data_IF_941986551411
#
_entry.id   IF_941986551411
#
_cell.length_a   1.000
_cell.length_b   1.000
_cell.length_c   1.000
_cell.angle_alpha   90.00
_cell.angle_beta   90.00
_cell.angle_gamma   90.00
#
_symmetry.space_group_name_H-M   'P 1'
#
loop_
_entity.id
_entity.type
_entity.pdbx_description
1 polymer ?
#
# COMPACT_ATOMS: atom_id res chain seq x y z
N UNK A 1 -23.05 -6.67 -30.45
CA UNK A 1 -21.95 -6.53 -30.17
C UNK A 1 -22.30 -5.79 -28.53
N UNK A 2 -22.77 -4.68 -28.40
CA UNK A 2 -23.08 -3.66 -27.11
C UNK A 2 -24.00 -4.52 -26.16
N UNK A 3 -24.73 -5.46 -26.58
CA UNK A 3 -25.51 -6.47 -25.45
C UNK A 3 -24.75 -7.45 -24.93
N UNK A 4 -23.54 -8.16 -25.41
CA UNK A 4 -22.67 -9.24 -24.62
C UNK A 4 -21.76 -8.59 -24.06
N UNK A 5 -21.52 -7.03 -23.87
CA UNK A 5 -20.68 -6.42 -23.00
C UNK A 5 -21.47 -6.06 -21.89
N UNK A 6 -22.94 -5.62 -21.89
CA UNK A 6 -23.90 -5.46 -20.71
C UNK A 6 -24.08 -6.83 -19.82
N UNK A 7 -24.45 -7.73 -20.48
CA UNK A 7 -24.29 -9.51 -19.94
C UNK A 7 -23.23 -9.58 -19.00
N UNK A 8 -22.35 -9.51 -19.82
CA UNK A 8 -20.80 -9.39 -19.35
C UNK A 8 -20.52 -8.52 -18.13
N UNK A 9 -20.88 -7.65 -17.99
CA UNK A 9 -20.55 -6.48 -16.45
C UNK A 9 -21.60 -6.89 -15.97
N UNK A 10 -23.04 -7.34 -15.91
CA UNK A 10 -23.69 -8.23 -14.87
C UNK A 10 -23.05 -9.23 -14.26
N UNK A 11 -22.58 -9.95 -15.12
CA UNK A 11 -22.15 -11.55 -14.46
C UNK A 11 -20.65 -11.47 -13.33
N UNK A 12 -20.52 -10.11 -14.33
CA UNK A 12 -18.60 -9.50 -13.08
C UNK A 12 -19.27 -8.88 -12.06
N UNK A 13 -20.04 -8.28 -11.93
CA UNK A 13 -20.82 -7.94 -10.32
C UNK A 13 -21.43 -8.95 -9.76
N UNK A 14 -21.82 -9.80 -10.40
CA UNK A 14 -22.32 -11.03 -9.53
C UNK A 14 -21.51 -11.70 -8.91
N UNK A 15 -20.48 -12.12 -9.57
CA UNK A 15 -18.96 -12.65 -8.79
C UNK A 15 -18.17 -11.57 -8.15
N UNK A 16 -18.46 -10.69 -8.05
CA UNK A 16 -17.57 -9.57 -7.61
C UNK A 16 -18.14 -9.47 -6.02
N UNK A 17 -19.70 -9.68 -6.12
CA UNK A 17 -20.77 -9.61 -4.71
C UNK A 17 -20.10 -11.05 -3.68
N UNK A 18 -19.72 -12.47 -4.66
CA UNK A 18 -19.34 -13.21 -4.08
C UNK A 18 -17.94 -13.79 -3.09
N UNK A 19 -17.19 -12.34 -3.33
CA UNK A 19 -15.61 -11.93 -2.96
C UNK A 19 -16.19 -11.77 -1.75
N UNK A 20 -15.78 -12.38 -0.62
CA UNK A 20 -15.49 -12.40 1.12
C UNK A 20 -14.98 -10.77 0.87
N UNK A 21 -15.32 -9.71 1.25
CA UNK A 21 -14.22 -8.78 1.59
C UNK A 21 -14.32 -8.78 2.82
N UNK A 22 -13.15 -8.15 3.47
CA UNK A 22 -12.97 -8.18 4.50
C UNK A 22 -13.89 -7.45 5.59
N UNK A 23 -13.89 -7.33 7.04
CA UNK A 23 -14.98 -6.51 7.28
C UNK A 23 -14.46 -5.30 7.49
N UNK A 24 -14.84 -3.68 7.44
CA UNK A 24 -14.17 -2.42 7.62
C UNK A 24 -13.34 -2.45 8.68
N UNK A 25 -13.85 -3.21 9.66
CA UNK A 25 -12.74 -3.17 11.30
C UNK A 25 -11.37 -3.19 10.53
N UNK A 26 -11.14 -4.94 10.57
CA UNK A 26 -10.04 -5.53 9.90
C UNK A 26 -9.60 -4.70 8.98
N UNK A 27 -10.08 -4.60 7.84
CA UNK A 27 -9.25 -3.67 7.01
C UNK A 27 -8.52 -2.34 7.57
N UNK A 28 -8.89 -1.75 8.81
CA UNK A 28 -8.36 -0.36 8.86
C UNK A 28 -7.26 -0.73 10.35
N UNK A 29 -7.73 -1.68 10.93
CA UNK A 29 -6.59 -2.17 12.03
C UNK A 29 -5.19 -2.74 11.10
N UNK A 30 -5.62 -3.41 9.76
CA UNK A 30 -3.98 -3.90 9.01
C UNK A 30 -3.96 -2.65 8.56
N UNK A 31 -4.02 -1.64 7.96
CA UNK A 31 -3.61 -0.44 7.76
C UNK A 31 -2.91 0.44 8.61
N UNK A 32 -3.56 0.33 9.96
CA UNK A 32 -2.94 1.18 10.40
C UNK A 32 -1.18 0.64 11.20
N UNK A 33 -1.48 -0.93 10.98
CA UNK A 33 -0.06 -1.75 11.71
C UNK A 33 0.70 -1.48 10.55
N UNK A 34 0.18 -1.25 9.12
CA UNK A 34 1.39 -0.62 8.12
C UNK A 34 1.95 0.57 7.81
N UNK A 35 0.87 1.61 8.14
CA UNK A 35 1.52 2.76 8.85
C UNK A 35 2.44 3.20 9.56
N UNK A 36 2.25 2.23 10.76
CA UNK A 36 3.17 2.35 12.02
C UNK A 36 4.52 1.89 11.41
N UNK A 37 4.69 0.57 11.15
CA UNK A 37 5.80 -0.08 9.99
C UNK A 37 6.40 1.04 9.17
N UNK A 38 6.10 1.45 8.23
CA UNK A 38 6.58 2.77 7.50
C UNK A 38 6.78 3.64 8.36
N UNK A 39 6.44 4.31 9.05
CA UNK A 39 6.79 5.27 10.23
C UNK A 39 8.41 5.01 10.63
N UNK A 40 8.59 3.84 10.98
CA UNK A 40 9.41 3.16 11.65
C UNK A 40 10.83 3.43 10.67
N UNK A 41 10.31 2.38 9.90
CA UNK A 41 11.25 1.50 8.70
C UNK A 41 12.15 3.41 8.07
N UNK A 42 10.87 4.33 7.66
CA UNK A 42 11.23 5.73 7.13
C UNK A 42 12.00 6.54 7.98
N UNK A 43 11.45 6.33 9.10
CA UNK A 43 12.83 7.08 10.30
C UNK A 43 13.59 6.32 9.98
N UNK A 44 13.87 5.24 10.29
CA UNK A 44 15.33 4.64 10.46
C UNK A 44 16.20 5.03 8.98
N UNK A 45 15.49 4.67 7.93
CA UNK A 45 16.34 4.93 6.48
C UNK A 45 16.58 6.39 6.28
N UNK A 46 16.12 7.19 6.61
CA UNK A 46 16.12 8.89 6.60
C UNK A 46 16.95 8.91 7.82
N UNK A 47 17.63 8.37 8.92
CA UNK A 47 18.60 8.55 9.93
C UNK A 47 19.97 8.35 9.31
N UNK A 48 20.12 6.81 8.35
CA UNK A 48 20.89 6.46 7.62
C UNK A 48 21.70 7.54 6.76
N UNK A 49 20.77 8.11 5.56
CA UNK A 49 21.01 8.71 4.52
C UNK A 49 21.39 9.91 5.29
N UNK A 50 21.21 10.65 6.09
CA UNK A 50 22.09 11.84 6.73
C UNK A 50 23.08 11.28 7.26
N UNK A 51 23.78 10.33 8.06
CA UNK A 51 24.61 9.51 8.31
C UNK A 51 25.50 9.58 7.35
N UNK A 52 25.05 8.91 6.32
CA UNK A 52 25.29 8.65 5.32
C UNK A 52 26.07 9.91 4.10
N UNK A 53 25.30 10.88 4.12
CA UNK A 53 25.52 12.58 3.12
C UNK A 53 26.79 12.98 4.21
N UNK A 54 26.04 12.86 5.63
CA UNK A 54 27.49 13.48 6.24
C UNK A 54 28.64 13.17 6.52
N UNK A 55 28.92 11.79 6.11
CA UNK A 55 30.15 11.28 6.05
C UNK A 55 30.66 11.52 4.25
N UNK A 56 30.07 11.26 3.37
CA UNK A 56 30.47 11.80 1.95
C UNK A 56 30.97 12.91 1.91
N UNK A 57 30.61 14.03 2.75
CA UNK A 57 31.05 15.65 2.53
C UNK A 57 31.81 15.31 3.38
N UNK A 58 32.24 14.70 4.28
CA UNK A 58 33.41 14.61 5.00
C UNK A 58 34.56 14.22 4.57
N UNK A 59 34.27 13.22 3.38
CA UNK A 59 35.17 12.92 2.26
C UNK A 59 35.61 13.66 0.99
N UNK A 60 34.50 14.03 0.70
CA UNK A 60 34.95 14.98 -0.64
C UNK A 60 35.14 15.98 -0.33
N UNK A 61 35.75 16.63 1.07
CA UNK A 61 36.19 17.98 1.50
C UNK A 61 37.31 17.48 2.16
#
# INVERSE_FOLDING_TARGET
MLSNAKNFFEEVKGELEKVTWPARKETIATTWVVVAIILIISLYLGACDVVLAKLMRLILA
#
